data_IF_301867949841
#
_entry.id   IF_301867949841
#
_cell.length_a   1.000
_cell.length_b   1.000
_cell.length_c   1.000
_cell.angle_alpha   90.00
_cell.angle_beta   90.00
_cell.angle_gamma   90.00
#
_symmetry.space_group_name_H-M   'P 1'
#
loop_
_entity.id
_entity.type
_entity.pdbx_description
1 polymer ?
#
# COMPACT_ATOMS: atom_id res chain seq x y z
N UNK A 1 -34.62 -65.41 6.65
CA UNK A 1 -33.02 -65.16 7.51
C UNK A 1 -32.00 -65.03 6.69
N UNK A 2 -32.24 -63.38 6.13
CA UNK A 2 -30.53 -62.75 5.00
C UNK A 2 -30.42 -61.32 5.67
N UNK A 3 -29.48 -61.62 6.30
CA UNK A 3 -28.47 -60.00 6.69
C UNK A 3 -28.20 -59.64 5.62
N UNK A 4 -28.32 -57.79 5.43
CA UNK A 4 -27.34 -57.33 4.52
C UNK A 4 -27.03 -56.33 5.26
N UNK A 5 -25.69 -56.48 5.46
CA UNK A 5 -25.12 -54.91 6.07
C UNK A 5 -25.17 -53.78 5.21
N UNK A 6 -25.90 -52.50 5.85
CA UNK A 6 -25.15 -50.99 5.19
C UNK A 6 -23.90 -51.46 5.43
N UNK A 7 -23.04 -50.83 4.19
CA UNK A 7 -21.85 -50.10 3.55
C UNK A 7 -22.26 -49.04 4.05
N UNK A 8 -21.75 -47.73 5.32
CA UNK A 8 -21.78 -46.55 4.86
C UNK A 8 -20.38 -46.27 4.94
N UNK A 9 -20.49 -45.37 3.57
CA UNK A 9 -19.63 -44.24 2.98
C UNK A 9 -19.57 -43.17 3.58
N UNK A 10 -18.63 -43.20 4.60
CA UNK A 10 -18.80 -42.02 4.78
C UNK A 10 -17.68 -41.06 4.15
N UNK A 11 -18.46 -40.01 3.53
CA UNK A 11 -17.91 -38.97 2.20
C UNK A 11 -17.52 -37.93 3.31
N UNK A 12 -15.84 -37.88 3.52
CA UNK A 12 -14.80 -37.17 3.85
C UNK A 12 -14.83 -36.24 2.74
N UNK A 13 -15.87 -35.09 3.39
CA UNK A 13 -15.84 -33.59 2.78
C UNK A 13 -15.11 -32.51 2.99
N UNK A 14 -13.57 -32.62 2.53
CA UNK A 14 -12.56 -31.61 2.38
C UNK A 14 -12.83 -30.66 1.45
N UNK A 15 -13.00 -29.19 2.90
CA UNK A 15 -13.64 -27.73 2.31
C UNK A 15 -12.12 -27.09 2.09
N UNK A 16 -12.28 -26.48 0.83
CA UNK A 16 -10.84 -25.36 0.89
C UNK A 16 -11.38 -24.33 1.40
N UNK A 17 -10.19 -24.03 2.13
CA UNK A 17 -9.76 -22.99 2.95
C UNK A 17 -10.28 -21.74 1.91
N UNK A 18 -11.22 -21.09 1.53
CA UNK A 18 -11.52 -19.95 0.81
C UNK A 18 -10.85 -18.91 1.68
N UNK A 19 -9.66 -18.68 1.41
CA UNK A 19 -8.91 -17.33 1.03
C UNK A 19 -10.39 -15.92 0.62
N UNK A 20 -11.62 -15.57 1.45
CA UNK A 20 -12.65 -14.50 1.61
C UNK A 20 -11.28 -12.81 1.16
N UNK A 21 -11.56 -12.74 -0.19
CA UNK A 21 -10.36 -11.15 -0.14
C UNK A 21 -12.02 -10.44 0.13
N UNK A 22 -11.56 -9.48 0.75
CA UNK A 22 -12.36 -8.41 1.49
C UNK A 22 -12.29 -7.41 0.73
N UNK A 23 -14.01 -6.71 0.20
CA UNK A 23 -14.07 -5.80 -1.04
C UNK A 23 -14.36 -4.34 -0.28
N UNK A 24 -12.78 -3.46 -0.65
CA UNK A 24 -12.84 -1.91 -0.63
C UNK A 24 -13.77 -1.26 -1.60
N UNK A 25 -15.22 -0.29 -0.49
CA UNK A 25 -15.66 0.25 -1.80
C UNK A 25 -15.19 1.66 -1.81
N UNK A 26 -14.99 1.76 -3.23
CA UNK A 26 -14.02 3.25 -3.49
C UNK A 26 -15.18 4.19 -3.90
N UNK A 27 -16.78 3.48 -4.33
CA UNK A 27 -17.88 4.69 -4.53
C UNK A 27 -18.89 3.43 -4.13
N UNK A 28 -20.55 4.28 -4.59
CA UNK A 28 -21.56 3.36 -4.24
C UNK A 28 -21.19 2.54 -5.58
N UNK A 29 -20.43 2.65 -6.81
CA UNK A 29 -20.70 1.79 -7.63
C UNK A 29 -19.44 1.08 -8.38
N UNK A 30 -18.28 1.47 -7.43
CA UNK A 30 -16.74 0.39 -7.36
C UNK A 30 -16.04 0.18 -6.26
N UNK A 31 -15.57 -1.11 -6.53
CA UNK A 31 -15.01 -1.99 -5.69
C UNK A 31 -14.05 -2.30 -6.01
N UNK A 32 -12.76 -2.43 -5.18
CA UNK A 32 -11.53 -2.98 -5.22
C UNK A 32 -11.67 -4.04 -5.12
N UNK A 33 -11.52 -5.35 -5.27
CA UNK A 33 -11.55 -6.99 -4.88
C UNK A 33 -9.85 -7.27 -3.83
N UNK A 34 -9.30 -7.12 -3.21
CA UNK A 34 -7.93 -7.13 -2.32
C UNK A 34 -8.01 -7.83 -1.47
N UNK A 35 -6.98 -8.50 -1.01
CA UNK A 35 -6.73 -9.56 0.23
C UNK A 35 -5.81 -8.99 1.41
N UNK A 36 -5.99 -7.50 1.21
CA UNK A 36 -5.80 -6.01 2.23
C UNK A 36 -6.32 -6.80 3.44
N UNK A 37 -5.62 -6.76 4.51
CA UNK A 37 -6.73 -6.21 5.79
C UNK A 37 -6.32 -5.33 6.26
N UNK A 38 -7.53 -5.07 7.25
CA UNK A 38 -7.36 -3.17 7.58
C UNK A 38 -7.49 -1.94 6.45
N UNK A 39 -7.95 -2.47 5.19
CA UNK A 39 -7.47 -1.88 4.29
C UNK A 39 -8.78 -0.65 4.30
N UNK A 40 -8.16 0.54 4.35
CA UNK A 40 -8.52 1.86 3.84
C UNK A 40 -7.86 2.49 3.01
N UNK A 41 -8.99 3.53 2.00
CA UNK A 41 -9.20 4.13 0.77
C UNK A 41 -8.51 5.17 1.48
N UNK A 42 -7.06 5.96 1.02
CA UNK A 42 -6.48 7.75 1.17
C UNK A 42 -6.74 8.40 0.82
N UNK A 43 -7.14 8.11 -1.00
CA UNK A 43 -7.55 8.80 -1.69
C UNK A 43 -7.58 8.33 -3.46
N UNK A 44 -8.48 9.25 -4.18
CA UNK A 44 -8.76 8.52 -5.50
C UNK A 44 -7.66 9.97 -5.89
N UNK A 45 -6.76 9.29 -6.65
CA UNK A 45 -6.29 10.23 -7.86
C UNK A 45 -5.70 9.76 -8.75
N UNK A 46 -5.82 10.66 -9.80
CA UNK A 46 -5.66 10.80 -11.34
C UNK A 46 -5.85 8.79 -11.51
N UNK A 47 -7.15 8.01 -11.26
CA UNK A 47 -7.31 7.39 -11.87
C UNK A 47 -7.24 5.96 -11.32
N UNK A 48 -6.10 6.27 -10.14
CA UNK A 48 -5.70 4.89 -9.03
C UNK A 48 -6.41 5.36 -7.71
N UNK A 49 -6.42 4.22 -7.18
CA UNK A 49 -6.65 4.10 -5.58
C UNK A 49 -5.45 4.16 -4.54
N UNK A 50 -5.37 5.20 -4.04
CA UNK A 50 -4.44 5.00 -3.00
C UNK A 50 -4.66 4.66 -1.56
N UNK A 51 -4.26 3.51 -1.11
CA UNK A 51 -4.62 2.51 0.01
C UNK A 51 -4.01 2.44 1.51
N UNK A 52 -3.99 2.36 2.23
CA UNK A 52 -3.45 2.05 3.28
C UNK A 52 -4.19 0.73 4.17
N UNK A 53 -3.03 -0.56 3.87
CA UNK A 53 -3.48 -1.80 4.87
C UNK A 53 -2.23 -2.54 5.12
N UNK A 54 -2.32 -3.89 5.44
CA UNK A 54 -1.65 -4.84 5.60
C UNK A 54 -1.82 -6.42 4.90
N UNK A 55 -0.70 -7.10 4.64
CA UNK A 55 -1.65 -8.73 4.48
C UNK A 55 -1.47 -9.62 5.11
N UNK A 56 -1.26 -9.44 6.50
CA UNK A 56 -1.24 -10.02 7.80
C UNK A 56 -1.35 -9.46 8.95
N UNK A 57 -2.38 -9.30 9.82
CA UNK A 57 -2.67 -8.80 11.15
C UNK A 57 -1.60 -9.18 12.38
N UNK A 58 -0.92 -10.47 12.57
CA UNK A 58 -0.59 -11.48 13.39
C UNK A 58 0.66 -11.70 13.30
N UNK A 59 1.89 -11.38 12.27
CA UNK A 59 2.85 -11.30 11.67
C UNK A 59 4.01 -10.12 12.07
N UNK A 60 3.42 -9.21 12.69
CA UNK A 60 4.44 -7.84 13.04
C UNK A 60 4.35 -7.32 11.52
N UNK A 61 3.75 -7.07 10.51
CA UNK A 61 3.58 -6.62 9.37
C UNK A 61 3.12 -5.22 9.87
N UNK A 62 4.19 -3.95 9.09
CA UNK A 62 3.38 -2.94 9.48
C UNK A 62 2.73 -2.55 8.33
N UNK A 63 1.93 -1.38 8.74
CA UNK A 63 0.62 -0.63 8.03
C UNK A 63 1.76 -0.45 6.47
N UNK A 64 1.21 -0.14 5.64
CA UNK A 64 1.77 -0.08 4.51
C UNK A 64 0.59 0.95 3.33
N UNK A 65 1.52 1.62 1.96
CA UNK A 65 0.40 2.04 1.55
C UNK A 65 0.57 1.48 -0.01
N UNK A 66 -0.36 1.22 -0.65
CA UNK A 66 -0.36 0.36 -1.64
C UNK A 66 -1.12 1.49 -3.09
N UNK A 67 -0.84 1.42 -3.94
CA UNK A 67 -1.01 1.98 -5.31
C UNK A 67 -2.10 0.99 -6.20
N UNK A 68 -3.12 1.11 -6.96
CA UNK A 68 -3.77 0.59 -7.20
C UNK A 68 -4.64 1.21 -8.77
N UNK A 69 -4.33 0.94 -10.14
CA UNK A 69 -5.21 1.24 -11.33
C UNK A 69 -6.94 1.22 -11.08
N UNK A 70 -7.45 2.19 -11.32
CA UNK A 70 -9.01 1.78 -11.30
C UNK A 70 -9.30 1.54 -12.35
N UNK A 71 -10.08 0.27 -12.33
CA UNK A 71 -10.66 -0.07 -14.41
C UNK A 71 -11.42 1.02 -14.42
N UNK A 72 -11.30 1.34 -15.72
CA UNK A 72 -12.42 2.46 -16.56
C UNK A 72 -13.30 1.06 -16.83
N UNK A 73 -14.68 1.76 -17.16
CA UNK A 73 -15.88 1.38 -17.76
C UNK A 73 -16.08 0.66 -19.23
N UNK A 74 -15.58 -0.82 -18.58
CA UNK A 74 -15.35 -1.70 -20.29
C UNK A 74 -14.09 -2.47 -20.33
N UNK A 75 -13.11 -2.04 -19.51
CA UNK A 75 -12.18 -2.93 -19.42
C UNK A 75 -12.04 -3.96 -18.12
N UNK A 76 -11.91 -5.23 -19.03
CA UNK A 76 -12.23 -5.96 -18.03
C UNK A 76 -10.88 -6.05 -16.96
N UNK A 77 -11.21 -6.20 -16.25
CA UNK A 77 -10.17 -6.91 -14.75
C UNK A 77 -9.55 -8.19 -14.68
N UNK A 78 -8.53 -8.26 -15.63
CA UNK A 78 -7.87 -9.73 -15.87
C UNK A 78 -6.90 -10.00 -17.04
N UNK A 79 -6.40 -8.75 -17.79
CA UNK A 79 -5.21 -8.66 -18.99
C UNK A 79 -4.22 -7.88 -18.26
N UNK A 80 -3.15 -8.70 -17.97
CA UNK A 80 -1.89 -8.15 -17.88
C UNK A 80 -1.84 -6.65 -17.23
N UNK A 81 -2.04 -6.22 -16.73
CA UNK A 81 -1.43 -4.70 -16.28
C UNK A 81 0.04 -5.02 -15.53
N UNK A 82 0.92 -5.81 -16.06
CA UNK A 82 2.22 -5.67 -15.89
C UNK A 82 2.85 -4.69 -15.86
N UNK A 83 2.79 -4.39 -14.61
CA UNK A 83 3.72 -3.11 -14.20
C UNK A 83 3.42 -2.48 -12.71
N UNK A 84 2.30 -2.98 -12.02
CA UNK A 84 2.25 -1.59 -10.60
C UNK A 84 1.12 -2.39 -10.24
N UNK A 85 1.20 -3.97 -10.18
CA UNK A 85 0.31 -4.68 -8.76
C UNK A 85 1.17 -5.26 -7.75
N UNK A 86 0.82 -4.60 -6.79
CA UNK A 86 1.18 -5.25 -4.98
C UNK A 86 2.85 -4.55 -5.18
N UNK A 87 2.89 -3.32 -5.39
CA UNK A 87 4.00 -2.75 -4.37
C UNK A 87 3.95 -2.28 -3.40
N UNK A 88 4.36 -2.59 -2.22
CA UNK A 88 4.27 -2.25 -1.22
C UNK A 88 5.27 -1.39 -0.51
N UNK A 89 4.56 0.14 -0.39
CA UNK A 89 5.22 1.47 -0.16
C UNK A 89 4.89 1.41 1.48
N UNK A 90 6.24 2.27 1.86
CA UNK A 90 6.11 2.45 3.42
C UNK A 90 5.12 3.49 3.85
N UNK A 91 3.90 3.11 5.26
CA UNK A 91 3.90 4.02 5.16
C UNK A 91 4.14 5.28 6.16
N UNK A 92 3.72 6.66 6.55
CA UNK A 92 4.35 7.66 6.93
C UNK A 92 4.65 7.43 8.24
N UNK A 93 5.45 7.81 9.19
CA UNK A 93 5.46 7.33 10.55
C UNK A 93 6.44 8.30 11.04
N UNK A 94 6.83 7.32 12.20
CA UNK A 94 8.55 7.01 12.77
C UNK A 94 8.48 6.23 13.23
N UNK A 95 10.02 5.35 12.84
CA UNK A 95 10.05 4.03 13.20
C UNK A 95 11.28 4.05 14.17
N UNK A 96 11.08 2.98 14.91
CA UNK A 96 12.01 2.58 15.94
C UNK A 96 12.39 1.06 15.92
N UNK A 97 14.10 0.78 16.09
CA UNK A 97 14.47 -0.01 16.36
C UNK A 97 13.97 -0.66 17.00
N UNK A 98 13.10 -2.24 16.57
CA UNK A 98 12.90 -2.98 17.51
C UNK A 98 12.75 -3.84 18.75
N UNK A 99 14.47 -3.52 19.00
CA UNK A 99 15.30 -4.32 19.95
C UNK A 99 15.73 -3.10 21.07
N UNK A 100 16.10 -2.01 20.21
CA UNK A 100 16.96 -0.68 21.14
C UNK A 100 15.62 0.38 21.64
N UNK A 101 14.59 0.30 20.87
CA UNK A 101 13.31 1.17 20.68
C UNK A 101 13.97 2.69 20.44
N UNK A 102 15.15 2.92 19.72
CA UNK A 102 16.05 4.13 19.45
C UNK A 102 15.10 4.47 17.67
N UNK A 103 14.69 5.84 18.07
CA UNK A 103 14.71 6.28 15.93
C UNK A 103 15.24 6.24 15.42
N UNK A 104 14.84 5.44 14.37
CA UNK A 104 16.04 4.86 13.11
C UNK A 104 15.39 5.69 11.80
N UNK A 105 14.34 6.01 11.52
CA UNK A 105 13.32 6.81 10.37
C UNK A 105 12.40 7.33 11.17
N UNK A 106 12.34 8.38 10.13
CA UNK A 106 10.86 9.49 9.96
C UNK A 106 10.58 9.81 8.52
N UNK A 107 9.39 9.44 8.40
CA UNK A 107 8.88 9.45 6.85
C UNK A 107 7.62 10.07 6.73
N UNK A 108 7.96 11.61 6.41
CA UNK A 108 6.73 12.05 5.95
C UNK A 108 5.92 11.68 4.59
N UNK A 109 5.02 11.65 4.25
CA UNK A 109 3.87 10.82 2.77
C UNK A 109 2.79 12.25 2.64
N UNK A 110 3.29 12.50 1.43
CA UNK A 110 1.86 13.80 1.21
C UNK A 110 1.38 13.15 -0.79
N UNK A 111 0.42 13.62 -0.33
CA UNK A 111 -0.35 12.95 -1.80
C UNK A 111 -0.86 13.92 -2.89
N UNK A 112 -1.42 14.18 -3.87
CA UNK A 112 -2.19 15.42 -4.84
C UNK A 112 -1.45 15.86 -5.82
N UNK A 113 -1.01 17.41 -5.70
CA UNK A 113 -0.24 17.87 -6.82
C UNK A 113 1.40 18.20 -6.02
N UNK A 114 1.57 17.68 -5.77
CA UNK A 114 2.66 18.07 -4.95
C UNK A 114 4.41 18.54 -5.73
N UNK A 115 4.51 17.94 -7.11
CA UNK A 115 5.04 18.31 -7.72
C UNK A 115 4.66 18.86 -9.39
N UNK A 116 5.46 19.91 -9.47
CA UNK A 116 4.89 20.66 -11.01
C UNK A 116 3.36 20.45 -11.65
N UNK A 117 2.81 20.32 -10.62
CA UNK A 117 1.39 20.45 -10.82
C UNK A 117 0.65 18.91 -11.59
N UNK A 118 1.75 18.24 -10.66
CA UNK A 118 1.48 16.83 -11.64
C UNK A 118 0.70 15.73 -10.50
N UNK A 119 -0.28 14.65 -10.50
CA UNK A 119 -0.44 14.31 -9.82
C UNK A 119 0.60 13.14 -9.38
N UNK A 120 0.51 13.54 -8.03
CA UNK A 120 1.86 12.76 -7.61
C UNK A 120 1.79 12.22 -6.06
N UNK A 121 2.75 10.72 -5.58
CA UNK A 121 2.95 10.79 -4.43
C UNK A 121 4.39 11.06 -3.87
N UNK A 122 4.60 11.72 -2.58
CA UNK A 122 5.86 11.77 -2.33
C UNK A 122 6.18 11.75 -1.21
N UNK A 123 7.19 10.80 -0.66
CA UNK A 123 8.00 10.33 0.52
C UNK A 123 9.21 11.55 0.81
N UNK A 124 9.08 11.89 1.90
CA UNK A 124 10.56 12.50 2.32
C UNK A 124 10.95 12.01 3.61
N UNK A 125 12.04 11.38 3.68
CA UNK A 125 12.47 10.30 4.57
C UNK A 125 14.04 10.81 5.53
N UNK A 126 13.80 10.62 6.85
CA UNK A 126 15.04 10.95 7.46
C UNK A 126 15.56 9.25 8.31
N UNK A 127 16.57 8.76 7.85
CA UNK A 127 17.14 7.57 8.25
C UNK A 127 18.53 7.67 8.95
N UNK A 128 18.29 6.71 10.01
CA UNK A 128 20.09 6.60 10.51
C UNK A 128 20.88 5.80 10.10
N UNK A 129 22.16 6.34 9.79
CA UNK A 129 23.60 5.60 8.72
C UNK A 129 24.81 5.68 9.74
N UNK A 130 24.27 4.59 10.50
CA UNK A 130 25.87 4.80 12.04
C UNK A 130 25.45 6.24 12.47
N UNK A 131 25.86 6.88 12.94
CA UNK A 131 26.16 8.45 13.91
C UNK A 131 25.34 9.46 12.63
N UNK A 132 25.43 8.75 12.03
CA UNK A 132 24.32 10.41 10.74
C UNK A 132 23.20 10.12 10.47
N UNK A 133 22.32 11.24 10.14
CA UNK A 133 21.04 11.50 9.62
C UNK A 133 21.15 11.29 7.87
N UNK A 134 20.68 10.45 7.30
CA UNK A 134 20.84 10.43 5.64
C UNK A 134 19.10 11.36 5.44
N UNK A 135 19.46 12.28 4.46
CA UNK A 135 17.71 12.75 3.59
C UNK A 135 17.25 11.92 2.68
N UNK A 136 16.33 11.49 2.05
CA UNK A 136 15.70 10.97 0.95
C UNK A 136 14.50 11.55 0.18
N UNK A 137 14.55 11.22 -0.71
CA UNK A 137 13.33 11.69 -1.59
C UNK A 137 12.82 10.07 -2.14
N UNK A 138 11.60 10.18 -2.24
CA UNK A 138 10.81 9.46 -3.11
C UNK A 138 9.76 9.54 -3.70
N UNK A 139 9.32 10.19 -5.10
CA UNK A 139 8.70 10.16 -5.76
C UNK A 139 7.71 9.63 -6.86
N UNK A 140 6.64 9.50 -6.88
CA UNK A 140 5.45 8.51 -7.70
C UNK A 140 4.74 9.70 -8.41
N UNK A 141 4.81 10.05 -9.64
CA UNK A 141 3.73 10.21 -10.69
C UNK A 141 2.79 9.37 -11.21
N UNK A 142 1.82 10.02 -11.05
CA UNK A 142 0.35 9.38 -11.50
C UNK A 142 0.64 9.66 -13.20
N UNK A 143 0.81 8.60 -13.73
CA UNK A 143 0.31 9.31 -15.16
C UNK A 143 -0.86 7.70 -15.93
N UNK A 144 -0.97 8.51 -17.51
CA UNK A 144 -2.51 7.82 -17.91
C UNK A 144 -1.36 6.42 -18.37
N UNK A 145 -0.55 6.11 -18.69
CA UNK A 145 0.86 5.05 -18.95
C UNK A 145 0.75 4.20 -17.88
N UNK A 146 1.06 4.32 -16.58
CA UNK A 146 1.25 3.70 -15.41
C UNK A 146 1.94 4.84 -14.20
N UNK A 147 2.79 3.89 -13.11
CA UNK A 147 3.39 4.90 -12.88
C UNK A 147 5.24 5.04 -12.67
N UNK A 148 5.50 6.25 -12.42
CA UNK A 148 6.80 7.22 -12.98
C UNK A 148 7.52 7.14 -11.49
N UNK A 149 8.20 5.90 -11.23
CA UNK A 149 8.96 6.51 -9.84
C UNK A 149 10.15 6.99 -9.90
N UNK A 150 10.61 8.11 -9.16
CA UNK A 150 11.59 8.98 -8.98
C UNK A 150 12.78 8.90 -7.61
N UNK A 151 13.98 8.38 -7.48
CA UNK A 151 14.48 8.19 -6.35
C UNK A 151 15.35 9.64 -6.47
N UNK A 152 16.00 10.09 -5.30
CA UNK A 152 17.20 11.03 -4.80
C UNK A 152 17.66 10.98 -3.53
N UNK A 153 18.63 11.03 -3.56
CA UNK A 153 19.49 10.41 -2.20
C UNK A 153 20.65 12.00 -2.25
N UNK A 154 20.88 13.14 -1.17
CA UNK A 154 21.94 13.23 -1.26
C UNK A 154 22.21 14.89 -1.70
N UNK A 155 21.37 14.76 -3.05
CA UNK A 155 21.51 16.30 -3.41
C UNK A 155 20.61 17.16 -4.41
N UNK A 156 20.07 18.30 -4.13
CA UNK A 156 19.54 18.97 -4.87
C UNK A 156 17.83 19.31 -4.51
N UNK A 157 16.91 20.13 -4.06
CA UNK A 157 16.11 20.85 -3.80
C UNK A 157 15.11 20.28 -4.66
N UNK A 158 14.58 19.17 -4.54
CA UNK A 158 13.68 18.59 -5.01
C UNK A 158 12.50 20.13 -5.54
N UNK A 159 11.77 20.71 -6.54
CA UNK A 159 10.66 21.87 -6.51
C UNK A 159 9.70 21.55 -6.02
N UNK A 160 9.39 20.86 -4.66
CA UNK A 160 7.66 20.57 -4.15
C UNK A 160 7.32 21.73 -3.86
N UNK A 161 6.26 21.42 -4.11
CA UNK A 161 4.80 22.21 -3.36
C UNK A 161 3.84 21.69 -2.41
N UNK A 162 4.85 21.55 -1.35
CA UNK A 162 4.01 20.98 0.21
C UNK A 162 2.62 22.07 0.02
N UNK A 163 3.21 23.21 0.61
CA UNK A 163 1.86 24.38 0.66
C UNK A 163 0.46 24.52 -0.22
N UNK A 164 1.04 23.94 -1.44
CA UNK A 164 -0.79 23.91 -2.31
C UNK A 164 -1.40 23.15 -1.88
N UNK A 165 -3.10 24.26 -1.90
CA UNK A 165 -3.62 23.48 -0.71
C UNK A 165 -4.01 21.80 -1.62
N UNK A 166 -3.84 21.42 -2.81
CA UNK A 166 -3.94 20.32 -3.52
C UNK A 166 -2.83 19.63 -2.93
N UNK A 167 -1.61 19.43 -2.25
CA UNK A 167 -1.00 18.80 -1.74
C UNK A 167 -0.63 18.93 -0.58
N UNK A 168 -1.41 17.58 -0.15
CA UNK A 168 -1.94 16.82 1.48
C UNK A 168 -0.89 15.51 1.94
N UNK A 169 -0.72 16.25 3.23
CA UNK A 169 0.28 15.22 4.04
C UNK A 169 -0.78 14.13 4.72
N UNK A 170 -0.01 12.97 4.29
CA UNK A 170 -0.92 11.71 4.90
C UNK A 170 -0.44 11.67 7.01
N UNK A 171 -1.34 11.70 7.63
CA UNK A 171 -0.73 11.69 9.11
C UNK A 171 0.09 10.72 9.53
N UNK A 172 1.36 10.44 9.73
CA UNK A 172 1.94 9.41 10.00
C UNK A 172 1.63 8.78 11.18
N UNK A 173 2.39 7.16 11.48
CA UNK A 173 1.95 6.35 13.09
C UNK A 173 3.72 6.05 13.88
N UNK A 174 2.96 5.70 14.72
CA UNK A 174 4.39 5.37 15.36
C UNK A 174 4.64 3.58 15.15
N UNK A 175 5.71 3.29 14.64
CA UNK A 175 5.99 1.63 14.06
C UNK A 175 7.54 1.24 14.34
N UNK A 176 7.56 -0.25 14.44
CA UNK A 176 8.96 -0.53 14.85
C UNK A 176 8.97 -1.23 13.39
N UNK A 177 10.29 -1.13 13.73
CA UNK A 177 11.24 -1.78 11.95
C UNK A 177 11.99 -2.77 12.83
N UNK A 178 12.59 -4.39 12.12
CA UNK A 178 13.77 -5.13 12.24
C UNK A 178 15.25 -4.54 11.67
N UNK A 179 16.21 -4.48 12.44
CA UNK A 179 17.19 -3.73 11.87
C UNK A 179 17.91 -4.17 10.37
#
# INVERSE_FOLDING_TARGET
>A
MIVRGFLTVICLQILPFSLCADPLVISSQQQIQTDLKEVRLIAKLHGYAIMAGRHCIDCDENLAIYIRRIARHGEVEGTDQTGAEDDRYTYPGKYLDYMTKKLVEKTRMFYGHCYEGQPSLLWLTEYRSGDTWVQSEYLILLGDEGLEHRYVEGQQPSVFQLESADCKELPGTLMEMEP
#
